data_IF_170222361730
#
_entry.id   IF_170222361730
#
_cell.length_a   1.000
_cell.length_b   1.000
_cell.length_c   1.000
_cell.angle_alpha   90.00
_cell.angle_beta   90.00
_cell.angle_gamma   90.00
#
_symmetry.space_group_name_H-M   'P 1'
#
loop_
_entity.id
_entity.type
_entity.pdbx_description
1 polymer ?
#
# COMPACT_ATOMS: atom_id res chain seq x y z
N UNK A 1 55.58 8.05 -33.73
CA UNK A 1 54.41 7.51 -33.02
C UNK A 1 53.62 7.77 -32.63
N UNK A 2 52.89 8.74 -33.63
CA UNK A 2 51.27 8.84 -33.58
C UNK A 2 50.47 7.77 -34.48
N UNK A 3 50.72 6.45 -35.25
CA UNK A 3 50.16 5.94 -36.23
C UNK A 3 49.82 4.38 -35.60
N UNK A 4 50.20 4.19 -34.31
CA UNK A 4 49.80 2.57 -33.67
C UNK A 4 48.64 3.26 -32.82
N UNK A 5 48.03 4.70 -32.20
CA UNK A 5 46.81 4.40 -30.96
C UNK A 5 45.77 4.64 -31.78
N UNK A 6 45.58 5.16 -32.95
CA UNK A 6 44.38 4.77 -33.66
C UNK A 6 43.85 3.82 -34.10
N UNK A 7 44.19 2.56 -33.92
CA UNK A 7 43.74 0.77 -34.31
C UNK A 7 43.58 0.50 -33.13
N UNK A 8 43.50 1.06 -32.04
CA UNK A 8 42.78 0.83 -31.08
C UNK A 8 41.61 0.60 -30.27
N UNK A 9 41.10 2.00 -30.93
CA UNK A 9 39.72 2.66 -30.63
C UNK A 9 38.60 2.47 -31.70
N UNK A 10 39.07 1.97 -32.81
CA UNK A 10 37.78 1.11 -32.99
C UNK A 10 37.56 -0.49 -33.57
N UNK A 11 38.04 -0.88 -32.41
CA UNK A 11 38.15 -2.48 -32.02
C UNK A 11 36.96 -2.48 -31.03
N UNK A 12 36.80 -1.16 -30.12
CA UNK A 12 36.10 -1.55 -28.91
C UNK A 12 34.77 -0.99 -29.28
N UNK A 13 34.14 -0.50 -30.65
CA UNK A 13 32.96 -0.27 -30.69
C UNK A 13 32.21 -0.73 -31.67
N UNK A 14 32.68 -2.54 -31.54
CA UNK A 14 31.74 -3.48 -32.34
C UNK A 14 31.45 -4.78 -31.10
N UNK A 15 31.90 -4.31 -30.25
CA UNK A 15 30.73 -5.63 -29.33
C UNK A 15 29.60 -5.17 -28.36
N UNK A 16 29.11 -3.65 -28.68
CA UNK A 16 28.15 -3.62 -27.90
C UNK A 16 26.50 -3.33 -29.11
N UNK A 17 26.63 -3.45 -29.97
CA UNK A 17 25.18 -3.94 -30.28
C UNK A 17 24.90 -5.18 -29.90
N UNK A 18 24.71 -4.68 -28.32
CA UNK A 18 23.17 -5.81 -28.03
C UNK A 18 22.05 -6.02 -28.48
N UNK A 19 21.81 -6.82 -29.19
CA UNK A 19 20.73 -6.72 -29.96
C UNK A 19 19.57 -6.86 -28.56
N UNK A 20 19.27 -5.37 -28.07
CA UNK A 20 17.88 -5.27 -28.08
C UNK A 20 16.69 -5.76 -28.89
N UNK A 21 16.86 -7.52 -28.72
CA UNK A 21 15.54 -7.94 -28.90
C UNK A 21 14.43 -7.58 -28.03
N UNK A 22 14.29 -6.07 -28.21
CA UNK A 22 12.36 -5.67 -27.87
C UNK A 22 11.57 -7.68 -27.51
N UNK A 23 11.99 -8.12 -26.42
CA UNK A 23 11.12 -8.65 -25.90
C UNK A 23 9.48 -8.73 -26.37
N UNK A 24 9.29 -8.00 -27.33
CA UNK A 24 8.02 -7.71 -27.97
C UNK A 24 7.34 -9.55 -26.96
N UNK A 25 6.83 -9.67 -25.60
CA UNK A 25 5.77 -10.28 -24.78
C UNK A 25 5.12 -10.32 -26.02
N UNK A 26 4.33 -11.35 -26.89
CA UNK A 26 3.57 -11.73 -27.24
C UNK A 26 2.38 -11.50 -25.92
N UNK A 27 2.24 -10.04 -25.56
CA UNK A 27 0.50 -10.39 -25.12
C UNK A 27 0.16 -11.17 -25.95
N UNK A 28 -0.01 -12.31 -24.94
CA UNK A 28 -1.08 -13.48 -25.67
C UNK A 28 -2.93 -12.34 -24.98
N UNK A 29 -3.44 -11.49 -25.92
CA UNK A 29 -4.83 -11.53 -26.04
C UNK A 29 -5.08 -12.74 -25.13
N UNK A 30 -5.63 -12.65 -23.77
CA UNK A 30 -5.68 -13.70 -23.21
C UNK A 30 -7.27 -13.27 -23.82
N UNK A 31 -7.68 -14.23 -24.83
CA UNK A 31 -9.41 -14.37 -25.15
C UNK A 31 -9.56 -15.54 -24.14
N UNK A 32 -10.91 -15.32 -23.73
CA UNK A 32 -11.24 -15.32 -22.89
C UNK A 32 -11.02 -14.91 -21.38
N UNK A 33 -11.83 -14.12 -20.68
CA UNK A 33 -12.30 -13.97 -19.84
C UNK A 33 -13.26 -14.84 -19.23
N UNK A 34 -13.00 -15.61 -19.00
CA UNK A 34 -13.79 -16.90 -18.69
C UNK A 34 -14.18 -16.25 -16.97
N UNK A 35 -15.17 -16.40 -16.43
CA UNK A 35 -15.71 -15.31 -15.13
C UNK A 35 -14.82 -16.43 -14.34
N UNK A 36 -13.43 -16.30 -13.86
CA UNK A 36 -12.99 -16.79 -12.89
C UNK A 36 -13.72 -16.98 -11.56
N UNK A 37 -13.61 -17.84 -10.36
CA UNK A 37 -14.54 -18.01 -9.83
C UNK A 37 -13.96 -16.59 -8.58
N UNK A 38 -14.88 -16.06 -8.34
CA UNK A 38 -15.06 -15.02 -7.90
C UNK A 38 -14.51 -15.66 -6.11
N UNK A 39 -13.16 -15.18 -5.51
CA UNK A 39 -12.76 -15.42 -4.48
C UNK A 39 -12.70 -14.70 -3.40
N UNK A 40 -12.87 -15.33 -2.47
CA UNK A 40 -13.57 -14.77 -1.24
C UNK A 40 -12.48 -14.43 0.03
N UNK A 41 -12.03 -13.65 0.65
CA UNK A 41 -11.27 -13.41 1.55
C UNK A 41 -11.29 -13.94 3.09
N UNK A 42 -10.63 -14.76 3.65
CA UNK A 42 -10.43 -15.43 4.89
C UNK A 42 -9.53 -14.80 6.00
N UNK A 43 -9.52 -14.19 6.94
CA UNK A 43 -8.61 -14.62 7.68
C UNK A 43 -8.23 -16.27 8.35
N UNK A 44 -6.81 -16.71 7.83
CA UNK A 44 -5.81 -17.55 8.20
C UNK A 44 -4.74 -17.81 8.97
N UNK A 45 -5.32 -17.20 10.28
CA UNK A 45 -4.18 -17.03 11.16
C UNK A 45 -4.53 -15.82 12.51
N UNK A 46 -3.33 -15.94 13.32
CA UNK A 46 -3.21 -14.72 14.48
C UNK A 46 -2.35 -13.71 14.03
N UNK A 47 -3.37 -12.46 14.42
CA UNK A 47 -2.24 -11.17 14.21
C UNK A 47 -1.01 -11.43 15.19
N UNK A 48 -0.32 -11.01 13.89
CA UNK A 48 1.49 -10.54 14.47
C UNK A 48 1.57 -9.38 14.88
N UNK A 49 1.87 -8.96 15.87
CA UNK A 49 2.65 -7.60 15.70
C UNK A 49 4.22 -7.33 15.14
N UNK A 50 4.45 -6.39 14.51
CA UNK A 50 5.28 -5.62 13.04
C UNK A 50 6.31 -4.76 13.68
N UNK A 51 5.94 -4.75 15.34
CA UNK A 51 7.10 -3.64 15.99
C UNK A 51 7.06 -3.20 17.31
N UNK A 52 7.69 -2.84 18.06
CA UNK A 52 7.87 -2.54 19.15
C UNK A 52 7.66 -1.19 19.63
N UNK A 53 7.81 -0.51 18.63
CA UNK A 53 7.09 1.17 18.42
C UNK A 53 5.78 0.97 17.63
N UNK A 54 5.05 2.40 18.12
CA UNK A 54 3.79 2.92 17.74
C UNK A 54 4.30 3.44 16.34
N UNK A 55 3.31 3.18 15.16
CA UNK A 55 3.34 3.53 14.00
C UNK A 55 1.90 3.72 13.27
N UNK A 56 2.07 4.12 11.96
CA UNK A 56 1.02 4.10 10.79
C UNK A 56 1.62 3.94 9.40
N UNK A 57 0.73 3.81 8.56
CA UNK A 57 1.19 3.72 6.73
C UNK A 57 2.07 2.55 6.95
N UNK A 58 2.03 1.37 7.39
CA UNK A 58 2.98 0.54 7.23
C UNK A 58 2.98 -0.11 5.79
N UNK A 59 3.77 -0.46 4.75
CA UNK A 59 3.91 -1.14 3.66
C UNK A 59 5.46 -2.04 3.58
N UNK A 60 5.00 -2.84 2.71
CA UNK A 60 6.18 -3.67 2.90
C UNK A 60 5.98 -4.55 1.40
N UNK A 61 7.62 -5.11 0.79
CA UNK A 61 7.65 -5.74 -0.18
C UNK A 61 8.79 -7.12 -0.26
N UNK A 62 8.65 -7.85 -1.20
CA UNK A 62 9.64 -8.64 -1.38
C UNK A 62 11.02 -7.90 -1.91
N UNK A 63 12.31 -8.65 -1.18
CA UNK A 63 13.86 -8.60 -1.74
C UNK A 63 13.83 -9.48 -2.29
N UNK A 64 15.39 -9.69 -3.20
CA UNK A 64 15.28 -10.59 -3.91
C UNK A 64 15.79 -11.80 -3.38
N UNK A 65 16.47 -11.79 -1.93
CA UNK A 65 16.69 -12.43 -1.03
C UNK A 65 15.31 -13.77 -0.48
N UNK A 66 13.99 -13.23 -1.15
CA UNK A 66 12.60 -13.86 -0.26
C UNK A 66 12.40 -13.23 0.33
N UNK A 67 12.82 -12.48 1.54
CA UNK A 67 12.35 -12.03 2.33
C UNK A 67 11.48 -10.76 1.97
N UNK A 68 10.63 -10.23 3.20
CA UNK A 68 9.76 -9.11 3.45
C UNK A 68 10.49 -8.35 4.01
N UNK A 69 10.41 -6.98 3.22
CA UNK A 69 11.28 -5.92 4.00
C UNK A 69 9.80 -4.59 4.39
N UNK A 70 10.01 -4.34 5.53
CA UNK A 70 8.56 -3.41 5.98
C UNK A 70 8.52 -2.16 6.19
N UNK A 71 8.30 -0.94 6.19
CA UNK A 71 8.64 0.10 6.37
C UNK A 71 7.29 0.77 6.59
N UNK A 72 7.18 1.99 8.16
CA UNK A 72 6.34 2.59 8.70
C UNK A 72 6.39 3.16 9.33
N UNK A 73 5.66 5.03 9.13
CA UNK A 73 5.98 5.65 9.73
C UNK A 73 5.89 6.03 11.48
N UNK A 74 7.13 5.65 12.18
CA UNK A 74 7.23 5.54 13.37
C UNK A 74 6.87 7.08 14.35
N UNK A 75 6.04 7.20 15.18
CA UNK A 75 5.95 8.64 16.28
C UNK A 75 7.09 8.67 17.54
N UNK A 76 6.90 9.51 17.58
CA UNK A 76 8.01 9.72 18.36
C UNK A 76 7.59 10.92 20.01
N UNK A 77 7.27 10.48 20.95
CA UNK A 77 6.12 10.92 21.58
C UNK A 77 4.45 11.09 21.58
N UNK A 78 3.77 12.21 21.85
CA UNK A 78 2.16 12.12 21.77
C UNK A 78 1.78 12.68 20.71
N UNK A 79 0.40 12.18 19.61
CA UNK A 79 0.44 12.91 19.01
C UNK A 79 -0.35 14.22 19.22
N UNK A 80 -0.80 14.55 20.44
CA UNK A 80 -1.60 15.50 20.70
C UNK A 80 -0.77 16.99 20.45
N UNK A 81 1.15 17.08 20.50
CA UNK A 81 1.15 18.18 19.73
C UNK A 81 2.24 18.01 18.75
N UNK A 82 1.62 17.21 17.88
CA UNK A 82 1.86 17.12 16.71
C UNK A 82 3.46 16.46 16.37
N UNK A 83 3.64 15.08 17.38
CA UNK A 83 4.80 14.61 17.88
C UNK A 83 5.59 14.40 16.56
N UNK A 84 7.10 14.49 16.52
CA UNK A 84 7.76 14.44 15.63
C UNK A 84 7.79 12.97 14.99
N UNK A 85 8.01 12.49 13.49
CA UNK A 85 7.73 11.43 13.14
C UNK A 85 9.27 11.06 12.43
N UNK A 86 9.27 9.98 12.57
CA UNK A 86 10.87 9.26 11.87
C UNK A 86 10.09 7.53 10.60
N UNK A 87 10.59 7.20 10.06
CA UNK A 87 10.62 6.26 9.25
C UNK A 87 11.71 4.87 10.01
N UNK A 88 10.77 3.84 10.29
CA UNK A 88 11.60 2.40 10.73
C UNK A 88 11.14 1.37 9.65
N UNK A 89 12.55 0.49 9.52
CA UNK A 89 12.37 -0.22 8.62
C UNK A 89 12.30 -1.82 9.66
N UNK A 90 11.29 -3.06 9.33
CA UNK A 90 11.58 -4.05 9.73
C UNK A 90 11.56 -5.05 8.61
N UNK A 91 12.03 -6.37 8.75
CA UNK A 91 11.91 -7.52 7.74
C UNK A 91 11.47 -8.81 8.53
N UNK A 92 11.01 -9.47 7.87
CA UNK A 92 10.48 -11.08 7.95
C UNK A 92 10.94 -11.78 6.80
N UNK A 93 11.28 -12.80 7.64
CA UNK A 93 12.28 -13.78 6.81
C UNK A 93 11.31 -15.22 6.64
N UNK A 94 10.26 -15.18 7.24
CA UNK A 94 8.99 -16.16 7.17
C UNK A 94 7.54 -15.79 6.97
N UNK A 95 7.44 -14.98 5.65
CA UNK A 95 6.47 -14.56 5.25
C UNK A 95 5.37 -14.06 6.49
N UNK A 96 5.77 -13.29 6.84
CA UNK A 96 5.22 -12.47 8.03
C UNK A 96 4.46 -12.75 8.86
N UNK A 97 5.02 -14.33 9.22
CA UNK A 97 4.27 -15.02 10.66
C UNK A 97 5.55 -14.10 11.76
N UNK A 98 6.44 -13.84 11.82
CA UNK A 98 7.27 -12.68 12.72
C UNK A 98 7.78 -11.87 12.18
N UNK A 99 8.68 -11.18 12.82
CA UNK A 99 9.16 -9.09 12.35
C UNK A 99 10.32 -9.13 13.34
N UNK A 100 11.32 -8.92 12.62
CA UNK A 100 12.56 -8.35 13.42
C UNK A 100 13.01 -7.27 12.87
N UNK A 101 14.15 -6.56 13.76
CA UNK A 101 14.85 -5.60 12.52
C UNK A 101 14.24 -3.87 12.69
N UNK A 102 13.70 -3.56 13.64
CA UNK A 102 13.19 -2.61 14.14
C UNK A 102 13.69 -1.16 14.19
N UNK A 103 15.00 -1.47 13.39
CA UNK A 103 15.92 0.46 13.25
C UNK A 103 15.12 1.55 12.26
N UNK A 104 15.46 2.46 12.83
CA UNK A 104 15.50 4.07 12.71
C UNK A 104 16.55 4.34 11.05
N UNK A 105 15.48 4.27 9.82
CA UNK A 105 15.71 4.64 8.67
C UNK A 105 16.17 5.75 8.15
N UNK A 106 15.13 6.88 8.86
CA UNK A 106 15.31 8.43 8.26
C UNK A 106 14.67 9.11 9.92
N UNK A 107 15.39 9.76 10.22
CA UNK A 107 14.21 10.59 11.70
C UNK A 107 15.36 11.26 12.37
N UNK A 108 14.73 12.30 12.25
CA UNK A 108 14.77 13.46 13.37
C UNK A 108 14.05 15.05 13.23
N UNK A 109 13.05 14.50 12.38
CA UNK A 109 11.92 15.99 11.99
C UNK A 109 11.65 16.53 13.40
N UNK A 110 11.73 17.73 13.35
CA UNK A 110 11.25 19.04 14.43
C UNK A 110 9.83 18.66 13.80
N UNK A 111 8.85 19.44 14.96
CA UNK A 111 7.42 19.07 14.53
C UNK A 111 6.58 19.65 12.79
N UNK A 112 8.25 20.80 12.41
CA UNK A 112 7.65 21.22 10.61
C UNK A 112 8.04 20.97 9.85
N UNK A 113 8.89 19.17 9.95
CA UNK A 113 9.15 18.42 9.18
C UNK A 113 8.07 16.83 9.18
N UNK A 114 6.86 16.82 8.99
CA UNK A 114 6.31 15.45 9.08
C UNK A 114 6.74 14.65 8.20
N UNK A 115 6.81 13.44 8.29
CA UNK A 115 7.06 12.58 7.27
C UNK A 115 6.26 11.40 7.45
N UNK A 116 5.11 11.03 6.41
CA UNK A 116 4.05 10.23 5.96
C UNK A 116 4.47 9.26 4.92
N UNK A 117 3.29 8.21 4.78
CA UNK A 117 3.07 7.60 3.77
C UNK A 117 4.19 6.38 3.17
N UNK A 118 5.57 6.12 3.79
CA UNK A 118 6.35 5.73 3.25
C UNK A 118 6.56 4.40 2.35
N UNK A 119 7.05 4.34 1.09
CA UNK A 119 6.96 3.14 0.69
C UNK A 119 8.33 2.30 0.02
N UNK A 120 8.42 1.40 0.12
CA UNK A 120 10.21 0.57 0.08
C UNK A 120 9.65 -0.21 -1.00
N UNK A 121 11.47 0.27 -1.70
CA UNK A 121 11.37 -0.62 -2.61
C UNK A 121 12.64 -1.66 -3.13
N UNK A 122 12.69 -2.73 -3.53
CA UNK A 122 14.32 -3.08 -3.80
C UNK A 122 14.51 -3.06 -5.55
N UNK A 123 15.45 -2.25 -5.79
CA UNK A 123 15.66 -2.13 -7.46
C UNK A 123 15.84 -3.81 -7.96
N UNK A 124 16.07 -4.01 -9.02
CA UNK A 124 16.34 -5.36 -9.79
C UNK A 124 18.24 -5.42 -9.85
N UNK A 125 19.02 -4.18 -9.33
CA UNK A 125 20.40 -4.25 -9.25
C UNK A 125 20.68 -4.69 -7.59
N UNK A 126 19.45 -5.19 -6.78
CA UNK A 126 20.04 -4.88 -5.23
C UNK A 126 19.74 -3.86 -4.39
N UNK A 127 19.57 -2.17 -5.20
CA UNK A 127 19.23 -1.47 -4.20
C UNK A 127 18.04 -1.24 -3.88
N UNK A 128 17.62 -0.88 -2.37
CA UNK A 128 16.62 -0.63 -1.86
C UNK A 128 16.53 1.38 -1.97
N UNK A 129 15.22 1.44 -2.28
CA UNK A 129 14.72 2.52 -2.26
C UNK A 129 13.68 3.04 -1.31
N UNK A 130 14.15 4.32 -0.47
CA UNK A 130 12.49 4.63 -0.04
C UNK A 130 11.83 5.63 -0.28
N UNK A 131 10.80 6.15 -0.79
CA UNK A 131 10.02 7.00 -0.78
C UNK A 131 8.73 7.26 0.25
N UNK A 132 8.64 8.82 0.30
CA UNK A 132 7.71 9.40 1.05
C UNK A 132 7.33 10.65 1.41
N UNK A 133 6.40 11.13 2.27
CA UNK A 133 5.59 12.07 1.41
C UNK A 133 6.59 13.12 2.92
N UNK A 134 7.02 14.44 2.87
CA UNK A 134 7.41 15.46 3.39
C UNK A 134 6.32 15.86 3.81
N UNK A 135 5.56 16.57 4.51
CA UNK A 135 4.80 17.63 4.69
C UNK A 135 5.37 18.84 6.05
N UNK A 136 6.17 20.01 4.93
CA UNK A 136 6.28 21.32 5.80
C UNK A 136 5.36 21.93 6.51
N UNK A 137 5.22 21.94 7.44
CA UNK A 137 4.30 22.30 8.53
C UNK A 137 4.95 23.88 8.98
N UNK A 138 5.27 25.04 8.56
CA UNK A 138 5.88 25.90 9.53
C UNK A 138 4.51 26.82 10.40
N UNK A 139 3.22 26.22 9.57
CA UNK A 139 2.54 26.77 10.92
C UNK A 139 1.29 25.81 10.43
N UNK A 140 0.11 25.27 11.59
CA UNK A 140 -0.74 24.19 11.45
C UNK A 140 -1.61 24.12 10.58
N UNK A 141 -1.82 25.26 9.74
CA UNK A 141 -3.09 25.48 9.06
C UNK A 141 -2.77 25.57 7.29
N UNK A 142 -1.70 24.86 6.81
CA UNK A 142 -1.30 25.31 5.61
C UNK A 142 -0.39 24.01 5.07
N UNK A 143 -0.91 22.72 4.61
CA UNK A 143 -0.53 21.74 3.94
C UNK A 143 0.12 22.21 2.74
N UNK A 144 1.78 21.98 2.40
CA UNK A 144 1.51 21.53 0.94
C UNK A 144 1.67 20.11 0.29
N UNK A 145 1.30 19.61 -0.33
CA UNK A 145 1.19 18.32 -0.93
C UNK A 145 2.25 18.07 -2.12
N UNK A 146 3.09 17.04 -2.40
CA UNK A 146 3.79 16.59 -3.69
C UNK A 146 3.32 15.54 -3.47
N UNK A 147 2.48 14.44 -4.76
CA UNK A 147 1.42 13.50 -4.95
C UNK A 147 1.56 12.43 -6.20
N UNK A 148 1.81 11.35 -5.91
CA UNK A 148 1.43 10.06 -6.89
C UNK A 148 -0.59 9.72 -6.13
N UNK A 149 -1.09 9.33 -7.06
CA UNK A 149 -2.36 9.62 -7.21
C UNK A 149 -2.97 8.45 -7.39
N UNK A 150 -3.86 7.81 -6.73
CA UNK A 150 -5.06 7.64 -6.13
C UNK A 150 -6.29 8.65 -6.25
N UNK A 151 -7.03 8.66 -6.49
CA UNK A 151 -8.41 9.74 -6.16
C UNK A 151 -9.27 9.31 -5.10
N UNK A 152 -9.38 9.99 -4.07
CA UNK A 152 -11.21 9.99 -3.71
C UNK A 152 -11.74 11.28 -4.31
N UNK A 153 -12.78 11.25 -4.82
CA UNK A 153 -13.71 12.13 -5.35
C UNK A 153 -14.74 12.14 -4.85
N UNK A 154 -15.09 13.59 -4.62
CA UNK A 154 -17.09 13.42 -3.92
C UNK A 154 -17.90 14.41 -5.52
N UNK A 155 -18.78 13.38 -5.84
CA UNK A 155 -19.93 14.46 -6.41
C UNK A 155 -20.62 14.08 -4.66
N UNK A 156 -19.89 13.35 -3.74
CA UNK A 156 -20.53 13.22 -2.28
C UNK A 156 -19.91 13.85 -1.27
N UNK A 157 -20.79 13.73 0.00
CA UNK A 157 -20.52 14.91 0.41
C UNK A 157 -19.71 14.17 1.76
N UNK A 158 -19.33 13.03 1.57
CA UNK A 158 -18.03 12.22 1.80
C UNK A 158 -17.08 11.83 0.90
N UNK A 159 -15.63 10.83 2.01
CA UNK A 159 -14.70 10.18 0.80
C UNK A 159 -15.18 8.61 0.72
N UNK A 160 -14.80 8.40 -0.84
CA UNK A 160 -16.02 7.09 -1.46
C UNK A 160 -14.20 6.57 -2.17
N UNK A 161 -14.58 5.38 -2.90
CA UNK A 161 -13.00 4.54 -3.63
C UNK A 161 -13.37 4.67 -5.01
N UNK A 162 -12.42 5.05 -5.45
CA UNK A 162 -13.33 5.19 -6.83
C UNK A 162 -11.17 4.55 -8.04
N UNK A 163 -11.61 3.50 -8.84
CA UNK A 163 -10.72 3.41 -10.00
C UNK A 163 -10.44 4.18 -10.93
N UNK A 164 -9.52 4.52 -11.43
CA UNK A 164 -8.97 4.11 -12.99
C UNK A 164 -8.24 3.55 -13.45
N UNK A 165 -7.93 3.38 -14.83
CA UNK A 165 -7.46 2.26 -15.60
C UNK A 165 -6.80 3.08 -16.68
N UNK A 166 -5.84 2.24 -17.12
CA UNK A 166 -4.72 2.98 -18.59
C UNK A 166 -4.79 1.61 -19.19
N UNK A 167 -5.42 1.40 -19.99
CA UNK A 167 -5.51 0.72 -21.42
C UNK A 167 -3.87 0.28 -22.04
N UNK A 168 -3.24 1.74 -21.28
CA UNK A 168 -1.94 1.64 -22.60
C UNK A 168 -0.70 2.14 -21.48
N UNK A 169 -0.69 1.74 -20.71
CA UNK A 169 0.86 1.20 -19.78
C UNK A 169 0.84 2.24 -19.31
N UNK A 170 -0.09 3.72 -18.57
CA UNK A 170 -0.06 4.61 -18.00
C UNK A 170 -0.26 6.11 -18.79
N UNK A 171 -0.07 5.90 -20.05
CA UNK A 171 -0.05 7.18 -21.16
C UNK A 171 -1.71 7.66 -21.58
N UNK A 172 -2.39 7.11 -20.98
CA UNK A 172 -4.10 7.87 -20.89
C UNK A 172 -4.15 7.20 -19.52
N UNK A 173 -5.37 8.07 -18.71
CA UNK A 173 -5.98 7.61 -17.85
C UNK A 173 -7.61 7.67 -17.93
N UNK A 174 -8.19 6.97 -17.82
CA UNK A 174 -9.95 7.21 -17.84
C UNK A 174 -10.82 5.68 -16.97
N UNK A 175 -11.87 5.48 -17.87
CA UNK A 175 -12.83 4.65 -17.17
C UNK A 175 -13.16 4.77 -15.82
N UNK A 176 -13.50 5.96 -15.27
CA UNK A 176 -13.51 5.93 -13.37
C UNK A 176 -14.70 5.90 -13.60
N UNK A 177 -14.40 4.28 -12.40
CA UNK A 177 -15.88 3.55 -11.73
C UNK A 177 -15.63 3.92 -10.10
N UNK A 178 -16.67 3.52 -9.72
CA UNK A 178 -17.14 3.45 -8.24
C UNK A 178 -16.61 1.96 -7.57
N UNK A 179 -16.04 2.09 -6.63
CA UNK A 179 -15.34 1.08 -5.97
C UNK A 179 -15.86 0.81 -5.06
N UNK A 180 -16.32 1.88 -4.20
CA UNK A 180 -16.45 1.49 -2.54
C UNK A 180 -17.60 3.26 -2.23
N UNK A 181 -18.66 2.91 -1.91
CA UNK A 181 -19.22 4.25 -1.37
C UNK A 181 -20.04 4.14 -0.48
N UNK A 182 -19.76 4.43 1.24
CA UNK A 182 -19.58 4.54 2.32
C UNK A 182 -21.15 4.74 1.85
N UNK A 183 -22.42 3.66 2.81
CA UNK A 183 -23.97 4.47 2.49
C UNK A 183 -24.54 5.55 2.92
N UNK A 184 -23.26 6.23 3.90
CA UNK A 184 -24.04 7.28 4.37
C UNK A 184 -22.68 8.47 3.82
N UNK A 185 -23.22 10.30 3.91
CA UNK A 185 -22.84 11.35 3.30
C UNK A 185 -21.61 11.63 4.94
N UNK A 186 -21.83 10.92 5.93
CA UNK A 186 -21.29 11.11 6.99
C UNK A 186 -19.97 10.09 7.19
N UNK A 187 -20.45 9.02 6.46
CA UNK A 187 -19.40 7.97 6.66
C UNK A 187 -18.01 8.62 5.95
N UNK A 188 -16.64 7.36 5.81
CA UNK A 188 -15.74 7.60 4.73
C UNK A 188 -14.79 6.66 4.93
N UNK A 189 -14.63 6.57 3.15
CA UNK A 189 -13.67 5.55 3.20
C UNK A 189 -12.52 6.09 2.39
N UNK A 190 -11.34 5.46 2.29
CA UNK A 190 -10.08 5.94 2.24
C UNK A 190 -8.72 5.41 2.26
N UNK A 191 -7.48 6.06 2.21
CA UNK A 191 -6.43 5.33 1.68
C UNK A 191 -6.53 3.85 1.28
N UNK A 192 -6.82 4.16 0.06
CA UNK A 192 -6.99 2.77 -0.66
C UNK A 192 -5.00 2.20 -1.02
N UNK A 193 -4.98 1.03 -1.27
CA UNK A 193 -3.91 0.09 -1.46
C UNK A 193 -4.06 -1.01 -2.01
N UNK A 194 -3.72 -1.52 -3.14
CA UNK A 194 -3.94 -2.18 -4.45
C UNK A 194 -2.97 -3.21 -4.36
N UNK A 195 -2.88 -4.56 -4.79
CA UNK A 195 -2.29 -5.50 -4.97
C UNK A 195 -2.83 -6.75 -5.88
N UNK A 196 -2.37 -7.46 -6.95
CA UNK A 196 -2.59 -8.62 -7.13
C UNK A 196 -2.23 -9.92 -6.67
N UNK A 197 -3.23 -11.21 -6.38
CA UNK A 197 -3.14 -12.17 -6.05
C UNK A 197 -3.16 -13.05 -6.92
N UNK A 198 -2.94 -14.16 -7.25
CA UNK A 198 -2.77 -15.00 -8.56
C UNK A 198 -3.15 -13.82 -9.64
N UNK A 199 -4.48 -14.22 -10.17
CA UNK A 199 -4.92 -13.36 -11.22
C UNK A 199 -6.28 -12.24 -10.54
N UNK A 200 -6.32 -12.44 -9.13
CA UNK A 200 -7.46 -11.58 -8.68
C UNK A 200 -6.72 -10.17 -8.04
N UNK A 201 -7.36 -8.91 -8.47
CA UNK A 201 -7.39 -7.58 -8.29
C UNK A 201 -7.50 -7.65 -6.57
N UNK A 202 -6.77 -7.40 -5.84
CA UNK A 202 -7.41 -6.72 -3.81
C UNK A 202 -7.22 -5.18 -3.72
N UNK A 203 -8.00 -4.93 -2.83
CA UNK A 203 -8.22 -3.64 -2.55
C UNK A 203 -8.42 -3.05 -1.24
N UNK A 204 -7.56 -2.84 -0.30
CA UNK A 204 -7.39 -2.52 1.06
C UNK A 204 -7.92 -1.13 1.28
N UNK A 205 -8.98 -0.86 2.05
CA UNK A 205 -9.28 0.85 2.24
C UNK A 205 -9.76 0.82 3.64
N UNK A 206 -9.44 1.85 4.20
CA UNK A 206 -10.47 2.19 5.55
C UNK A 206 -11.78 3.28 5.71
N UNK A 207 -12.53 2.53 6.28
CA UNK A 207 -13.91 2.71 6.07
C UNK A 207 -14.76 2.84 7.46
N UNK A 208 -15.46 3.40 7.55
CA UNK A 208 -16.28 3.93 9.20
C UNK A 208 -17.32 3.68 9.31
N UNK A 209 -17.95 2.71 7.84
CA UNK A 209 -19.65 2.61 8.11
C UNK A 209 -19.70 1.79 9.72
N UNK A 210 -19.12 1.30 10.33
CA UNK A 210 -18.95 0.19 11.65
C UNK A 210 -19.60 1.32 12.95
N UNK A 211 -19.00 2.53 12.38
CA UNK A 211 -18.96 4.02 13.29
C UNK A 211 -20.07 4.45 13.46
N UNK A 212 -21.09 4.35 14.72
CA UNK A 212 -22.08 5.18 14.97
C UNK A 212 -22.39 6.57 14.38
N UNK A 213 -23.26 6.94 14.03
CA UNK A 213 -23.27 8.56 13.26
C UNK A 213 -24.23 9.03 15.03
N UNK A 214 -23.75 9.89 15.51
CA UNK A 214 -24.35 11.13 16.11
C UNK A 214 -24.84 12.19 15.71
N UNK A 215 -26.27 12.46 15.49
CA UNK A 215 -27.47 13.56 14.73
C UNK A 215 -26.12 14.63 14.77
N UNK A 216 -25.32 15.26 15.76
CA UNK A 216 -24.47 16.35 16.06
C UNK A 216 -23.30 16.02 15.64
N UNK A 217 -22.74 15.12 14.34
CA UNK A 217 -21.41 14.72 13.80
C UNK A 217 -21.91 15.41 12.80
N UNK A 218 -20.90 15.99 12.45
CA UNK A 218 -21.05 17.00 11.04
C UNK A 218 -19.74 15.86 9.87
N UNK A 219 -19.07 15.14 10.37
CA UNK A 219 -18.77 13.56 10.03
C UNK A 219 -17.98 12.98 10.67
N UNK A 220 -18.02 11.39 10.44
CA UNK A 220 -17.51 10.69 11.28
C UNK A 220 -16.13 10.51 10.68
N UNK A 221 -15.15 10.84 11.74
CA UNK A 221 -13.61 10.95 12.03
C UNK A 221 -13.02 9.45 11.65
N UNK A 222 -11.52 9.49 10.94
CA UNK A 222 -11.20 7.82 10.67
C UNK A 222 -10.86 7.69 11.99
N UNK A 223 -11.00 7.92 13.53
CA UNK A 223 -10.28 7.20 14.88
C UNK A 223 -11.10 6.03 15.37
N UNK A 224 -11.92 5.43 14.42
CA UNK A 224 -13.08 4.34 14.51
C UNK A 224 -13.22 3.65 13.50
N UNK A 225 -12.29 3.44 12.27
CA UNK A 225 -12.76 3.06 11.21
C UNK A 225 -11.96 1.41 11.11
N UNK A 226 -12.72 0.29 10.21
CA UNK A 226 -12.14 -0.69 10.18
C UNK A 226 -11.63 -1.13 8.82
N UNK A 227 -10.48 -1.85 8.85
CA UNK A 227 -9.52 -2.32 7.54
C UNK A 227 -10.60 -3.22 6.65
N UNK A 228 -11.13 -2.56 5.66
CA UNK A 228 -11.79 -3.38 4.58
C UNK A 228 -11.34 -3.62 3.52
N UNK A 229 -11.76 -5.13 2.94
CA UNK A 229 -11.12 -5.45 1.66
C UNK A 229 -12.13 -5.72 0.39
N UNK A 230 -11.62 -5.35 -1.25
CA UNK A 230 -12.82 -6.25 -1.96
C UNK A 230 -11.86 -6.57 -2.97
N UNK A 231 -12.63 -7.66 -3.22
CA UNK A 231 -11.59 -8.21 -4.41
C UNK A 231 -12.68 -7.70 -6.01
N UNK A 232 -11.74 -8.28 -7.05
CA UNK A 232 -12.09 -8.25 -8.39
C UNK A 232 -11.28 -9.53 -9.21
N UNK A 233 -12.68 -10.43 -9.67
CA UNK A 233 -11.29 -11.31 -10.34
C UNK A 233 -11.85 -11.16 -12.09
N UNK A 234 -11.98 -9.75 -12.36
CA UNK A 234 -12.35 -9.34 -14.08
C UNK A 234 -11.49 -8.35 -14.37
N UNK A 235 -10.51 -8.07 -13.92
CA UNK A 235 -9.47 -6.69 -13.96
C UNK A 235 -9.89 -5.35 -13.76
N UNK A 236 -11.09 -5.29 -12.44
CA UNK A 236 -10.92 -4.59 -11.67
C UNK A 236 -12.90 -3.40 -12.70
N UNK A 237 -13.12 -4.28 -13.28
CA UNK A 237 -14.32 -4.03 -13.81
C UNK A 237 -15.81 -4.10 -13.34
N UNK A 238 -15.71 -5.47 -11.88
CA UNK A 238 -16.42 -5.14 -10.69
C UNK A 238 -15.50 -5.56 -9.55
N UNK A 239 -16.07 -5.30 -8.59
CA UNK A 239 -15.43 -5.56 -6.91
C UNK A 239 -16.76 -6.03 -6.12
N UNK A 240 -16.53 -7.15 -5.41
CA UNK A 240 -16.83 -7.25 -4.54
C UNK A 240 -16.39 -8.39 -2.83
N UNK A 241 -17.22 -9.09 -2.30
CA UNK A 241 -16.74 -9.84 -1.37
C UNK A 241 -15.95 -9.26 0.25
N UNK A 242 -16.90 -8.08 0.18
CA UNK A 242 -16.71 -6.83 1.39
C UNK A 242 -16.58 -7.69 2.27
N UNK A 243 -14.73 -7.52 2.78
CA UNK A 243 -14.76 -8.49 3.97
C UNK A 243 -13.71 -7.40 5.21
N UNK A 244 -14.15 -7.09 5.81
CA UNK A 244 -13.30 -6.39 7.36
C UNK A 244 -11.84 -7.32 8.02
N UNK A 245 -11.04 -7.00 7.96
CA UNK A 245 -9.90 -7.77 8.29
C UNK A 245 -9.53 -7.25 9.97
N UNK A 246 -9.62 -6.38 9.84
CA UNK A 246 -9.77 -5.46 11.31
C UNK A 246 -10.96 -4.31 11.53
N UNK A 247 -11.82 -5.41 12.77
CA UNK A 247 -13.09 -4.17 12.64
C UNK A 247 -13.67 -3.15 13.45
N UNK A 248 -12.58 -2.76 13.87
CA UNK A 248 -12.64 -1.11 14.28
C UNK A 248 -11.31 -0.71 14.91
N UNK A 249 -10.95 0.68 14.53
CA UNK A 249 -9.78 1.19 15.10
C UNK A 249 -8.44 0.81 14.29
N UNK A 250 -8.98 0.30 13.11
CA UNK A 250 -7.59 0.02 12.37
C UNK A 250 -7.68 1.52 11.24
N UNK A 251 -6.58 1.79 11.14
CA UNK A 251 -6.68 2.60 10.03
C UNK A 251 -5.14 2.76 8.98
N UNK A 252 -5.48 3.47 7.68
CA UNK A 252 -4.69 2.98 6.88
C UNK A 252 -3.29 2.09 6.19
N UNK A 253 -4.60 0.89 6.33
CA UNK A 253 -3.25 -0.17 5.88
C UNK A 253 -2.66 -0.39 4.66
N UNK A 254 -1.51 -1.19 4.76
CA UNK A 254 -0.60 -1.41 3.69
C UNK A 254 -0.98 -2.91 3.45
N UNK A 255 -0.96 -3.75 2.07
CA UNK A 255 -0.99 -5.42 1.83
C UNK A 255 0.00 -5.80 1.08
N UNK A 256 0.33 -6.77 1.25
CA UNK A 256 1.29 -7.60 0.49
C UNK A 256 1.04 -8.67 0.50
N UNK A 257 1.23 -8.90 -1.50
CA UNK A 257 0.78 -10.13 -2.32
C UNK A 257 2.03 -11.15 -1.43
N UNK A 258 2.07 -12.45 -1.01
CA UNK A 258 2.79 -13.21 -0.06
C UNK A 258 3.44 -14.14 -1.87
N UNK A 259 4.42 -14.68 -1.82
CA UNK A 259 5.33 -15.26 -2.56
C UNK A 259 4.69 -16.19 -3.82
N UNK A 260 4.97 -16.32 -4.99
CA UNK A 260 4.12 -17.55 -6.11
C UNK A 260 4.07 -19.16 -5.38
N UNK A 261 4.65 -19.37 -4.40
CA UNK A 261 4.00 -20.80 -3.16
C UNK A 261 2.77 -20.43 -2.72
N UNK A 262 2.52 -19.32 -2.54
CA UNK A 262 1.21 -19.38 -1.73
C UNK A 262 0.43 -17.78 -2.71
N UNK A 263 0.02 -18.08 -3.67
CA UNK A 263 -0.85 -17.46 -4.41
C UNK A 263 -1.95 -17.25 -4.41
N UNK A 264 -2.66 -17.53 -3.18
CA UNK A 264 -3.76 -17.09 -2.87
C UNK A 264 -4.17 -16.58 -1.01
N UNK A 265 -2.89 -15.87 -0.78
CA UNK A 265 -2.50 -15.68 0.46
C UNK A 265 -1.67 -14.07 0.15
N UNK A 266 -1.96 -13.02 1.35
CA UNK A 266 -1.59 -11.79 1.64
C UNK A 266 -1.41 -11.26 2.99
N UNK A 267 -0.79 -10.48 3.50
CA UNK A 267 -0.47 -9.81 4.29
C UNK A 267 -1.52 -8.87 4.27
N UNK A 268 -2.18 -8.17 5.16
CA UNK A 268 -2.79 -6.72 5.88
C UNK A 268 -2.13 -6.44 6.82
N UNK A 269 -1.41 -4.95 6.80
CA UNK A 269 -1.04 -4.61 7.79
C UNK A 269 -1.15 -3.10 8.26
N UNK A 270 -1.66 -3.13 9.54
CA UNK A 270 -2.35 -1.91 9.91
C UNK A 270 -1.47 -1.71 11.77
N UNK A 271 -1.99 0.13 11.84
CA UNK A 271 -2.18 0.62 13.11
C UNK A 271 -3.48 0.10 13.97
N UNK A 272 -3.66 -0.34 14.99
CA UNK A 272 -4.01 -0.58 16.01
C UNK A 272 -4.68 0.41 17.22
N UNK A 273 -6.00 1.35 17.11
CA UNK A 273 -5.30 2.83 18.08
C UNK A 273 -5.96 2.20 19.41
N UNK A 274 -5.52 2.31 20.93
CA UNK A 274 -6.48 1.89 21.52
C UNK A 274 -7.65 2.90 22.17
N UNK A 275 -8.37 2.84 23.00
CA UNK A 275 -10.10 2.90 23.26
C UNK A 275 -9.55 4.51 23.44
N UNK A 276 -8.59 5.39 23.65
CA UNK A 276 -8.33 6.59 24.47
C UNK A 276 -7.77 7.27 22.58
N UNK A 277 -8.35 8.56 21.80
CA UNK A 277 -8.38 8.68 20.63
C UNK A 277 -6.97 9.11 20.31
N UNK A 278 -5.81 9.19 21.23
CA UNK A 278 -4.79 9.80 21.63
C UNK A 278 -3.78 8.97 21.18
N UNK A 279 -3.86 7.72 21.66
CA UNK A 279 -2.77 6.62 21.57
C UNK A 279 -1.97 6.70 20.48
N UNK A 280 -0.83 6.45 20.06
CA UNK A 280 0.08 6.15 18.88
C UNK A 280 -0.36 4.62 18.64
N UNK A 281 -1.02 4.05 17.69
CA UNK A 281 -1.70 2.76 17.63
C UNK A 281 -0.07 1.68 17.44
N UNK A 282 -0.55 0.76 17.98
CA UNK A 282 0.39 -0.35 17.85
C UNK A 282 0.14 -1.34 16.54
N UNK A 283 1.42 -1.80 15.92
CA UNK A 283 1.59 -2.42 14.39
C UNK A 283 1.04 -3.52 14.41
N UNK A 284 0.01 -4.10 13.67
CA UNK A 284 -0.27 -5.51 13.45
C UNK A 284 0.36 -5.70 11.90
N UNK A 285 0.57 -7.08 12.04
CA UNK A 285 -0.02 -7.81 10.33
C UNK A 285 -1.18 -8.81 10.55
N UNK A 286 -2.01 -9.10 9.42
CA UNK A 286 -3.03 -10.44 9.23
C UNK A 286 -2.83 -10.95 8.05
N UNK A 287 -2.81 -12.06 8.47
CA UNK A 287 -2.81 -13.10 6.93
C UNK A 287 -3.98 -13.64 6.75
N UNK A 288 -4.44 -13.19 5.32
CA UNK A 288 -5.41 -13.29 4.41
C UNK A 288 -5.53 -14.18 3.07
N UNK A 289 -6.58 -15.06 3.50
CA UNK A 289 -6.32 -16.42 2.02
C UNK A 289 -7.62 -15.95 1.36
N UNK A 290 -7.36 -15.95 0.16
CA UNK A 290 -8.41 -16.01 -0.63
C UNK A 290 -9.04 -17.75 -1.31
N UNK A 291 -10.45 -18.00 -1.04
CA UNK A 291 -10.89 -19.56 -1.37
C UNK A 291 -12.28 -18.89 -2.19
N UNK A 292 -12.40 -20.01 -3.59
CA UNK A 292 -13.12 -20.12 -3.92
C UNK A 292 -14.96 -20.18 -2.66
N UNK A 293 -15.48 -19.04 -3.02
CA UNK A 293 -16.72 -19.85 -1.88
C UNK A 293 -17.78 -20.72 -1.84
N UNK A 294 -17.91 -21.25 -1.19
CA UNK A 294 -18.74 -22.65 -1.14
C UNK A 294 -19.80 -22.65 -1.44
#
# INVERSE_FOLDING_TARGET
>A
MAATMLRLCLLQLAASALTISAHRSSVRSSESSTNLPLLVPTNSGVQVPLSQHPGHYFRANYLQDGCLIGVYTGVVGTFTNGGATNLRIVKSSDNGNSWTGDVLAYGNSTHDNDIYSPYILQTLSGRTLLATTNHYRPNFLNETLYRISLFSSAPYAGFSVHSVTSPDDGTTWGNRRLVFKPSTAKHRAGAPHLIKVGDTIVVSFMNSEHVPIHDDDCAVGYGATAVTILTSGDGGKSWGNQYDVFSSKANQAGIVALNETDQDSFLVMTSLRSQEALDVGRLYSQKVVLTEAA
#
